data_IF_889631700665
#
_entry.id   IF_889631700665
#
_cell.length_a   1.000
_cell.length_b   1.000
_cell.length_c   1.000
_cell.angle_alpha   90.00
_cell.angle_beta   90.00
_cell.angle_gamma   90.00
#
_symmetry.space_group_name_H-M   'P 1'
#
loop_
_entity.id
_entity.type
_entity.pdbx_description
1 polymer ?
#
# COMPACT_ATOMS: atom_id res chain seq x y z
N UNK A 1 40.19 15.26 75.69
CA UNK A 1 38.83 15.92 76.15
C UNK A 1 37.88 15.94 75.25
N UNK A 2 36.91 15.24 75.52
CA UNK A 2 35.56 14.65 75.51
C UNK A 2 34.46 15.23 75.55
N UNK A 3 33.59 14.82 75.05
CA UNK A 3 32.48 14.03 75.35
C UNK A 3 31.72 14.10 74.25
N UNK A 4 31.66 12.78 73.85
CA UNK A 4 30.58 11.96 74.07
C UNK A 4 29.04 12.63 74.04
N UNK A 5 27.86 11.83 73.34
CA UNK A 5 26.49 12.15 73.85
C UNK A 5 26.14 13.16 72.63
N UNK A 6 25.34 12.35 71.38
CA UNK A 6 23.94 11.52 71.91
C UNK A 6 23.96 10.20 71.11
N UNK A 7 24.31 9.27 71.47
CA UNK A 7 23.33 8.05 70.54
C UNK A 7 21.93 8.35 71.33
N UNK A 8 21.08 8.35 70.32
CA UNK A 8 19.79 8.20 70.65
C UNK A 8 19.10 8.70 69.58
N UNK A 9 18.83 8.09 68.24
CA UNK A 9 17.83 8.54 67.11
C UNK A 9 17.53 7.31 65.96
N UNK A 10 18.57 6.44 66.63
CA UNK A 10 18.54 4.87 65.59
C UNK A 10 17.78 3.80 66.52
N UNK A 11 16.29 3.89 66.11
CA UNK A 11 15.35 2.66 66.49
C UNK A 11 14.21 3.19 66.65
N UNK A 12 13.40 3.82 65.51
CA UNK A 12 11.88 3.55 65.46
C UNK A 12 11.39 3.96 64.69
N UNK A 13 11.27 3.79 62.70
CA UNK A 13 10.29 3.35 62.32
C UNK A 13 10.62 2.83 61.23
N UNK A 14 11.26 1.36 61.48
CA UNK A 14 10.57 0.36 60.36
C UNK A 14 9.35 -0.36 61.03
N UNK A 15 8.04 0.49 59.97
CA UNK A 15 6.73 -0.25 60.14
C UNK A 15 5.99 0.63 59.86
N UNK A 16 5.79 0.48 58.32
CA UNK A 16 4.16 0.93 57.44
C UNK A 16 4.63 1.28 56.51
N UNK A 17 5.44 0.17 55.35
CA UNK A 17 4.35 -0.68 54.23
C UNK A 17 3.43 0.08 53.75
N UNK A 18 4.25 0.74 52.35
CA UNK A 18 3.56 0.65 50.95
C UNK A 18 4.63 0.72 49.96
N UNK A 19 5.27 0.01 49.39
CA UNK A 19 5.70 0.29 48.02
C UNK A 19 4.80 0.63 46.95
N UNK A 20 4.54 2.01 46.39
CA UNK A 20 3.80 1.63 44.85
C UNK A 20 4.39 0.74 44.24
N UNK A 21 4.34 -0.29 44.12
CA UNK A 21 4.90 -1.00 43.15
C UNK A 21 4.19 -0.16 41.70
N UNK A 22 5.38 0.61 41.01
CA UNK A 22 5.48 1.51 39.79
C UNK A 22 5.27 0.14 38.89
N UNK A 23 4.30 -0.73 38.54
CA UNK A 23 3.92 -1.49 37.53
C UNK A 23 3.64 -0.52 36.64
N UNK A 24 4.96 -0.20 35.59
CA UNK A 24 4.41 0.44 34.54
C UNK A 24 3.66 -0.85 33.67
N UNK A 25 2.74 -0.49 33.40
CA UNK A 25 1.42 -0.80 32.64
C UNK A 25 2.56 -0.68 31.10
N UNK A 26 3.27 -1.87 31.19
CA UNK A 26 3.55 -2.06 29.83
C UNK A 26 2.48 -2.47 28.85
N UNK A 27 1.32 -1.50 28.51
CA UNK A 27 0.73 -1.79 27.88
C UNK A 27 0.99 -2.59 25.90
N UNK A 28 1.57 -3.49 26.28
CA UNK A 28 1.83 -4.35 25.48
C UNK A 28 0.08 -4.43 24.90
N UNK A 29 -0.20 -4.15 23.84
CA UNK A 29 -1.08 -4.38 22.83
C UNK A 29 -1.07 -5.64 22.62
N UNK A 30 -2.40 -6.36 22.91
CA UNK A 30 -2.33 -7.55 22.70
C UNK A 30 -2.66 -8.11 21.42
N UNK A 31 -2.03 -9.10 20.67
CA UNK A 31 -2.78 -9.28 19.04
C UNK A 31 -4.47 -8.94 19.06
N UNK A 32 -5.19 -9.65 19.63
CA UNK A 32 -6.63 -9.46 19.49
C UNK A 32 -7.44 -7.74 19.62
N UNK A 33 -6.39 -6.88 20.13
CA UNK A 33 -6.22 -5.28 20.57
C UNK A 33 -6.05 -4.97 19.13
N UNK A 34 -4.60 -5.56 18.44
CA UNK A 34 -4.34 -4.92 17.62
C UNK A 34 -5.18 -5.28 16.16
N UNK A 35 -5.57 -6.79 15.99
CA UNK A 35 -6.48 -7.48 14.97
C UNK A 35 -7.55 -6.62 14.79
N UNK A 36 -8.59 -5.74 16.21
CA UNK A 36 -9.30 -4.92 16.36
C UNK A 36 -9.09 -3.78 15.87
N UNK A 37 -8.04 -2.69 16.20
CA UNK A 37 -7.49 -2.16 15.41
C UNK A 37 -7.60 -2.23 14.08
N UNK A 38 -6.65 -2.83 13.58
CA UNK A 38 -6.66 -3.08 12.04
C UNK A 38 -7.77 -3.07 11.44
N UNK A 39 -8.82 -3.98 11.72
CA UNK A 39 -10.07 -3.77 11.28
C UNK A 39 -10.90 -2.39 11.44
N UNK A 40 -10.74 -1.84 12.59
CA UNK A 40 -11.48 -0.69 12.34
C UNK A 40 -10.67 -0.01 11.71
N UNK A 41 -9.42 0.50 11.54
CA UNK A 41 -8.62 1.32 10.48
C UNK A 41 -9.24 1.13 9.79
N UNK A 42 -9.00 -0.30 8.73
CA UNK A 42 -9.47 -0.44 7.56
C UNK A 42 -11.07 -0.21 7.43
N UNK A 43 -11.75 -0.42 8.47
CA UNK A 43 -13.17 0.57 7.98
C UNK A 43 -13.05 2.11 7.76
N UNK A 44 -12.42 2.55 8.54
CA UNK A 44 -12.21 3.90 8.65
C UNK A 44 -11.79 4.75 7.42
N UNK A 45 -10.75 3.93 6.30
CA UNK A 45 -9.90 4.15 5.43
C UNK A 45 -10.61 4.06 4.12
N UNK A 46 -12.22 3.17 4.32
CA UNK A 46 -12.92 3.05 3.53
C UNK A 46 -13.91 4.71 2.79
N UNK A 47 -13.02 5.69 3.52
CA UNK A 47 -13.86 7.30 2.75
C UNK A 47 -12.42 7.56 2.27
N UNK A 48 -11.18 7.17 2.07
CA UNK A 48 -9.79 8.28 1.53
C UNK A 48 -9.68 7.68 0.25
N UNK A 49 -10.21 8.61 -0.38
CA UNK A 49 -10.09 8.16 -2.22
C UNK A 49 -8.42 8.59 -2.03
N UNK A 50 -7.68 7.84 -2.68
CA UNK A 50 -6.25 7.94 -3.36
C UNK A 50 -6.32 8.81 -4.42
N UNK A 51 -5.47 10.11 -4.07
CA UNK A 51 -5.67 11.14 -5.00
C UNK A 51 -4.40 11.01 -6.31
N UNK A 52 -3.91 11.73 -7.12
CA UNK A 52 -2.50 11.60 -7.84
C UNK A 52 -1.09 12.14 -7.19
N UNK A 53 -1.39 12.90 -5.62
CA UNK A 53 0.41 13.13 -4.98
C UNK A 53 0.15 11.82 -3.91
N UNK A 54 -0.92 10.79 -3.62
CA UNK A 54 -0.84 9.57 -3.11
C UNK A 54 -0.41 8.60 -3.68
N UNK A 55 -0.85 8.55 -5.30
CA UNK A 55 -0.18 7.70 -5.96
C UNK A 55 1.43 7.10 -6.20
N UNK A 56 2.11 8.50 -6.35
CA UNK A 56 3.77 8.29 -6.19
C UNK A 56 4.67 8.07 -4.67
N UNK A 57 3.65 8.48 -3.70
CA UNK A 57 4.16 7.95 -2.14
C UNK A 57 3.59 6.34 -1.96
N UNK A 58 2.68 5.75 -3.13
CA UNK A 58 2.29 4.63 -2.85
C UNK A 58 3.26 3.26 -3.67
N UNK A 59 3.75 4.17 -4.77
CA UNK A 59 4.39 3.82 -5.71
C UNK A 59 5.84 3.07 -5.22
N UNK A 60 6.33 4.68 -4.47
CA UNK A 60 7.88 4.15 -3.70
C UNK A 60 7.74 3.29 -2.67
N UNK A 61 6.80 3.05 -1.99
CA UNK A 61 6.78 2.58 -1.12
C UNK A 61 6.79 0.73 -1.35
N UNK A 62 6.08 0.46 -2.26
CA UNK A 62 5.95 -1.12 -2.81
C UNK A 62 6.25 -1.67 -3.32
N UNK A 63 6.95 -0.32 -4.56
CA UNK A 63 7.65 -0.65 -5.83
C UNK A 63 8.60 -0.08 -6.17
N UNK A 64 9.61 0.60 -4.92
CA UNK A 64 10.91 1.81 -5.13
C UNK A 64 11.67 1.66 -6.69
N UNK A 65 11.91 -0.04 -6.86
CA UNK A 65 12.27 0.09 -8.50
C UNK A 65 11.05 0.87 -9.50
N UNK A 66 10.53 0.70 -9.31
CA UNK A 66 9.67 1.60 -10.61
C UNK A 66 9.47 2.84 -10.35
N UNK A 67 9.81 3.39 -9.23
CA UNK A 67 9.53 4.57 -8.52
C UNK A 67 11.03 5.32 -9.09
N UNK A 68 11.94 4.57 -9.17
CA UNK A 68 13.34 5.48 -9.53
C UNK A 68 13.32 5.72 -11.00
N UNK A 69 11.77 5.44 -11.64
CA UNK A 69 12.45 5.64 -13.32
C UNK A 69 11.15 6.84 -13.47
N UNK A 70 10.52 7.25 -12.81
CA UNK A 70 9.93 8.83 -12.70
C UNK A 70 10.76 9.73 -12.44
N UNK A 71 11.06 10.48 -13.90
CA UNK A 71 12.00 11.66 -14.07
C UNK A 71 10.85 12.96 -13.60
N UNK A 72 12.01 13.97 -13.12
CA UNK A 72 10.76 15.17 -12.35
C UNK A 72 10.36 15.78 -13.32
N UNK A 73 10.52 15.59 -14.96
CA UNK A 73 9.65 16.11 -15.87
C UNK A 73 7.80 15.04 -15.71
N UNK A 74 7.93 14.21 -15.32
CA UNK A 74 6.92 13.37 -15.59
C UNK A 74 5.98 13.59 -14.52
N UNK A 75 6.29 13.93 -13.21
CA UNK A 75 5.82 14.20 -11.89
C UNK A 75 4.80 15.18 -11.99
N UNK A 76 3.69 15.14 -11.37
CA UNK A 76 2.24 15.66 -11.69
C UNK A 76 1.12 15.53 -12.73
N UNK A 77 2.03 14.76 -13.77
CA UNK A 77 1.44 14.01 -15.15
C UNK A 77 0.65 12.60 -14.16
N UNK A 78 -0.57 12.61 -13.88
CA UNK A 78 -0.60 11.31 -13.65
C UNK A 78 -0.70 10.15 -14.69
N UNK A 79 -1.22 10.62 -15.87
CA UNK A 79 -0.80 9.50 -16.92
C UNK A 79 0.68 8.96 -17.62
N UNK A 80 1.68 9.97 -17.35
CA UNK A 80 2.88 9.77 -17.53
C UNK A 80 3.72 8.96 -16.21
N UNK A 81 3.36 9.14 -15.07
CA UNK A 81 3.84 8.52 -13.50
C UNK A 81 3.44 6.53 -13.93
N UNK A 82 1.86 6.93 -14.52
CA UNK A 82 1.49 5.74 -14.32
C UNK A 82 2.16 4.68 -15.79
N UNK A 83 2.04 5.73 -16.63
CA UNK A 83 2.98 4.94 -17.94
C UNK A 83 4.28 4.07 -17.13
N UNK A 84 4.80 4.76 -16.47
CA UNK A 84 6.33 4.25 -15.74
C UNK A 84 5.95 2.59 -15.28
N UNK A 85 5.11 2.79 -14.51
CA UNK A 85 4.15 1.44 -13.83
C UNK A 85 4.02 0.33 -14.75
N UNK A 86 3.05 1.10 -16.25
CA UNK A 86 2.83 0.31 -17.56
C UNK A 86 4.04 -0.40 -18.07
N UNK A 87 5.46 0.52 -18.41
CA UNK A 87 6.56 0.28 -18.74
C UNK A 87 7.40 -1.01 -18.13
N UNK A 88 7.31 -1.01 -16.82
CA UNK A 88 7.58 -2.02 -15.74
C UNK A 88 6.78 -3.09 -15.88
N UNK A 89 5.73 -3.10 -15.83
CA UNK A 89 4.89 -4.40 -15.76
C UNK A 89 5.05 -5.07 -16.83
N UNK A 90 5.31 -4.24 -18.67
CA UNK A 90 5.40 -4.73 -19.71
C UNK A 90 6.85 -5.71 -19.75
N UNK A 91 7.59 -4.84 -19.14
CA UNK A 91 9.02 -5.47 -19.26
C UNK A 91 9.11 -6.98 -18.11
N UNK A 92 7.96 -6.65 -16.85
CA UNK A 92 8.21 -8.21 -16.51
C UNK A 92 7.39 -9.05 -17.11
N UNK A 93 6.17 -8.80 -18.18
CA UNK A 93 5.15 -9.76 -18.91
C UNK A 93 6.24 -10.48 -19.70
N UNK A 94 6.47 -9.43 -20.89
CA UNK A 94 7.78 -9.92 -21.65
C UNK A 94 8.98 -10.74 -20.82
N UNK A 95 9.86 -10.51 -19.83
CA UNK A 95 10.68 -11.31 -19.36
C UNK A 95 10.24 -12.61 -18.69
N UNK A 96 8.88 -12.47 -18.67
CA UNK A 96 8.18 -13.83 -17.74
C UNK A 96 8.50 -13.65 -16.20
N UNK A 97 8.79 -12.55 -15.91
CA UNK A 97 9.38 -12.81 -14.20
C UNK A 97 7.54 -12.04 -13.76
N UNK A 98 6.51 -13.17 -13.66
CA UNK A 98 5.03 -13.41 -12.89
C UNK A 98 5.06 -12.52 -11.74
N UNK A 99 6.56 -13.25 -11.09
CA UNK A 99 6.59 -12.57 -9.45
C UNK A 99 6.83 -10.50 -9.49
N UNK A 100 7.22 -10.67 -10.29
CA UNK A 100 7.37 -9.12 -10.53
C UNK A 100 5.94 -8.58 -10.62
N UNK A 101 5.28 -9.08 -11.88
CA UNK A 101 3.93 -8.89 -11.83
C UNK A 101 3.45 -8.57 -11.35
N UNK A 102 2.79 -10.01 -10.53
CA UNK A 102 2.23 -10.09 -9.52
C UNK A 102 2.18 -8.83 -8.33
N UNK A 103 3.69 -8.48 -8.00
CA UNK A 103 2.94 -7.13 -7.05
C UNK A 103 2.65 -5.88 -7.84
N UNK A 104 2.80 -5.96 -9.05
CA UNK A 104 2.35 -5.08 -9.86
C UNK A 104 0.82 -4.57 -9.40
N UNK A 105 0.21 -6.19 -10.05
CA UNK A 105 -0.90 -5.94 -10.41
C UNK A 105 -1.71 -6.51 -8.90
N UNK A 106 -1.01 -6.41 -7.62
CA UNK A 106 -1.68 -5.99 -5.87
C UNK A 106 -2.10 -4.69 -6.05
N UNK A 107 -0.71 -3.77 -6.61
CA UNK A 107 -0.57 -2.09 -5.99
C UNK A 107 -1.81 -1.49 -6.83
N UNK A 108 -1.98 -2.22 -8.25
CA UNK A 108 -2.90 -1.08 -8.66
C UNK A 108 -4.53 -2.02 -8.28
N UNK A 109 -4.44 -3.09 -8.12
CA UNK A 109 -5.92 -3.54 -7.53
C UNK A 109 -6.04 -2.90 -6.30
N UNK A 110 -5.06 -2.37 -5.38
CA UNK A 110 -5.18 -1.72 -3.96
C UNK A 110 -6.05 -0.25 -4.49
N UNK A 111 -5.10 0.47 -5.45
CA UNK A 111 -5.36 1.62 -6.10
C UNK A 111 -6.40 1.70 -6.79
N UNK A 112 -6.77 1.07 -7.83
CA UNK A 112 -8.28 0.75 -8.09
C UNK A 112 -9.39 0.65 -7.25
N UNK A 113 -9.33 -0.20 -5.99
CA UNK A 113 -10.27 0.30 -4.91
C UNK A 113 -10.25 1.54 -4.28
N UNK A 114 -9.47 2.42 -4.14
CA UNK A 114 -9.62 3.61 -3.43
C UNK A 114 -9.46 4.89 -4.24
N UNK A 115 -9.15 5.13 -5.90
CA UNK A 115 -8.27 6.15 -6.27
C UNK A 115 -9.63 6.81 -6.57
N UNK A 116 -9.20 8.21 -6.67
CA UNK A 116 -10.35 9.06 -7.56
C UNK A 116 -10.64 9.28 -8.55
N UNK A 117 -11.59 9.87 -9.42
CA UNK A 117 -11.63 9.68 -10.71
C UNK A 117 -10.47 9.78 -11.66
N UNK A 118 -9.64 10.34 -11.68
CA UNK A 118 -8.00 10.87 -12.19
C UNK A 118 -7.68 9.85 -12.35
N UNK A 119 -6.99 9.30 -11.19
CA UNK A 119 -6.56 7.97 -10.86
C UNK A 119 -6.79 6.66 -11.39
N UNK A 120 -7.90 6.75 -11.07
CA UNK A 120 -8.84 5.18 -11.93
C UNK A 120 -8.87 5.16 -13.41
N UNK A 121 -8.92 6.63 -14.07
CA UNK A 121 -8.68 6.61 -15.35
C UNK A 121 -7.82 6.10 -15.97
N UNK A 122 -6.86 6.93 -15.38
CA UNK A 122 -5.05 6.83 -15.77
C UNK A 122 -5.03 5.07 -15.21
N UNK A 123 -4.95 4.68 -14.61
CA UNK A 123 -4.86 3.07 -14.28
C UNK A 123 -5.69 2.22 -15.42
N UNK A 124 -6.94 2.41 -15.66
CA UNK A 124 -7.91 2.36 -16.42
C UNK A 124 -7.06 2.33 -18.20
N UNK A 125 -6.38 3.08 -18.65
CA UNK A 125 -6.61 3.83 -19.86
C UNK A 125 -5.12 3.74 -20.14
N UNK A 126 -4.51 3.77 -19.18
CA UNK A 126 -2.88 4.11 -19.43
C UNK A 126 -1.91 3.03 -18.99
N UNK A 127 -2.45 1.95 -17.89
CA UNK A 127 -2.08 1.07 -17.38
C UNK A 127 -2.68 -0.37 -18.56
N UNK A 128 -3.61 -0.65 -18.15
CA UNK A 128 -4.48 -1.95 -18.38
C UNK A 128 -5.03 -2.16 -19.42
N UNK A 129 -5.47 -0.84 -19.86
CA UNK A 129 -6.01 -0.93 -21.50
C UNK A 129 -5.02 -0.79 -22.34
N UNK A 130 -3.77 -0.29 -22.02
CA UNK A 130 -2.12 -0.04 -23.02
C UNK A 130 -1.77 -1.46 -22.86
N UNK A 131 -1.84 -2.08 -21.97
CA UNK A 131 -1.26 -3.37 -21.49
C UNK A 131 -1.58 -4.65 -22.29
N UNK A 132 -2.80 -4.67 -22.17
CA UNK A 132 -3.41 -6.53 -22.92
C UNK A 132 -4.77 -5.95 -23.84
N UNK A 133 -5.15 -4.46 -23.91
CA UNK A 133 -6.08 -4.14 -25.54
C UNK A 133 -5.12 -4.81 -26.71
N UNK A 134 -5.69 -6.26 -27.43
CA UNK A 134 -4.66 -6.31 -28.80
C UNK A 134 -3.69 -6.90 -28.22
N UNK A 135 -3.25 -6.97 -27.19
CA UNK A 135 -2.17 -7.71 -26.82
C UNK A 135 -2.67 -9.64 -26.88
N UNK A 136 -1.84 -10.11 -28.52
CA UNK A 136 -2.23 -11.98 -28.28
C UNK A 136 -0.75 -12.57 -28.65
N UNK A 137 0.33 -11.74 -27.50
CA UNK A 137 1.24 -12.70 -26.92
C UNK A 137 1.33 -13.82 -26.29
N UNK A 138 1.36 -14.85 -25.75
CA UNK A 138 1.99 -16.20 -25.52
C UNK A 138 1.68 -15.49 -23.68
N UNK A 139 2.68 -14.84 -23.59
CA UNK A 139 3.43 -14.15 -22.14
C UNK A 139 2.02 -13.23 -21.91
N UNK A 140 1.66 -12.12 -22.56
CA UNK A 140 0.22 -11.73 -22.12
C UNK A 140 -1.09 -12.54 -22.20
N UNK A 141 -1.26 -13.77 -23.02
CA UNK A 141 -2.01 -14.49 -22.22
C UNK A 141 -1.90 -14.86 -20.49
N UNK A 142 -0.79 -15.59 -20.48
CA UNK A 142 -0.54 -15.87 -19.15
C UNK A 142 -1.31 -14.44 -17.98
N UNK A 143 -0.26 -13.39 -18.63
CA UNK A 143 -0.21 -12.39 -17.66
C UNK A 143 -1.99 -11.81 -17.35
N UNK A 144 -2.78 -11.94 -18.40
CA UNK A 144 -4.00 -11.39 -18.60
C UNK A 144 -4.98 -12.81 -17.46
N UNK A 145 -4.55 -14.14 -17.75
CA UNK A 145 -4.77 -14.83 -16.85
C UNK A 145 -4.81 -14.77 -15.40
N UNK A 146 -3.63 -13.58 -14.55
CA UNK A 146 -3.71 -13.66 -13.03
C UNK A 146 -4.72 -12.38 -12.87
N UNK A 147 -4.73 -11.85 -14.16
CA UNK A 147 -5.89 -10.75 -13.31
C UNK A 147 -6.73 -10.55 -12.50
N UNK A 148 -7.16 -10.01 -11.58
CA UNK A 148 -8.72 -10.11 -10.53
C UNK A 148 -9.30 -9.88 -11.38
N UNK A 149 -10.80 -10.62 -11.28
CA UNK A 149 -11.87 -10.45 -12.27
C UNK A 149 -12.25 -8.79 -12.61
N UNK A 150 -12.06 -8.03 -11.17
CA UNK A 150 -12.89 -6.53 -11.41
C UNK A 150 -11.65 -6.19 -12.79
N UNK A 151 -10.42 -6.52 -13.11
CA UNK A 151 -10.12 -5.91 -14.28
C UNK A 151 -10.25 -6.53 -15.33
N UNK A 152 -10.23 -7.81 -15.47
CA UNK A 152 -10.80 -8.85 -16.02
C UNK A 152 -12.38 -8.29 -16.67
N UNK A 153 -13.22 -7.77 -16.14
CA UNK A 153 -14.28 -6.68 -16.63
C UNK A 153 -14.37 -5.03 -16.73
N UNK A 154 -13.55 -4.85 -16.62
CA UNK A 154 -13.03 -3.55 -16.91
C UNK A 154 -12.49 -4.06 -18.21
N UNK A 155 -11.64 -4.80 -18.84
CA UNK A 155 -10.60 -4.64 -20.19
C UNK A 155 -12.01 -5.60 -20.95
N UNK A 156 -12.64 -6.52 -20.67
CA UNK A 156 -13.61 -7.20 -21.52
C UNK A 156 -14.98 -5.61 -21.74
N UNK A 157 -15.24 -4.94 -21.21
CA UNK A 157 -16.19 -3.72 -21.66
C UNK A 157 -14.92 -2.61 -22.62
N UNK A 158 -13.96 -2.28 -22.32
CA UNK A 158 -13.06 -1.35 -22.91
C UNK A 158 -12.93 -2.70 -24.54
N UNK A 159 -12.55 -3.80 -24.52
CA UNK A 159 -12.54 -4.71 -25.63
C UNK A 159 -14.31 -3.90 -26.71
N UNK A 160 -15.40 -4.29 -26.17
CA UNK A 160 -16.59 -4.23 -26.20
C UNK A 160 -17.09 -2.71 -27.03
N UNK A 161 -16.24 -1.97 -26.47
CA UNK A 161 -16.29 -0.36 -26.95
C UNK A 161 -15.50 -0.05 -28.10
N UNK A 162 -14.45 -0.89 -28.45
CA UNK A 162 -13.40 -0.54 -29.61
C UNK A 162 -13.96 -1.49 -30.51
N UNK A 163 -14.86 -2.51 -30.39
CA UNK A 163 -15.78 -3.22 -31.34
C UNK A 163 -16.64 -2.22 -32.43
N UNK A 164 -17.75 -2.10 -31.27
CA UNK A 164 -18.65 -0.98 -31.90
C UNK A 164 -17.96 0.66 -32.67
N UNK A 165 -16.28 0.99 -32.27
CA UNK A 165 -16.37 1.48 -33.22
C UNK A 165 -15.29 1.77 -34.42
N UNK A 166 -14.85 -0.23 -34.88
CA UNK A 166 -14.63 -0.46 -35.58
C UNK A 166 -15.77 -0.80 -36.58
N UNK A 167 -16.64 -1.19 -36.37
CA UNK A 167 -18.04 -1.15 -36.84
C UNK A 167 -18.91 0.05 -37.28
N UNK A 168 -18.73 1.47 -37.14
CA UNK A 168 -18.72 2.81 -37.57
C UNK A 168 -17.73 3.35 -38.62
#
# INVERSE_FOLDING_TARGET
MNDTIAVAATAKLESLVAHPSVEAHKHTMDFKTFCSLRRMISHQHKKWSVDCGDFMQLLALHLPEVAEHVDESDFGYIHLEVGVLKLASHKAIVGRDMSGLLRHLILVTDLLGRADQTLHDALRVSWLEALFLEECGAEFIAARSMLPKMMEDMLRKAEGRKERKRDQ
#
